data_IF_858741019535
#
_entry.id   IF_858741019535
#
_cell.length_a   1.000
_cell.length_b   1.000
_cell.length_c   1.000
_cell.angle_alpha   90.00
_cell.angle_beta   90.00
_cell.angle_gamma   90.00
#
_symmetry.space_group_name_H-M   'P 1'
#
loop_
_entity.id
_entity.type
_entity.pdbx_description
1 polymer ?
#
# COMPACT_ATOMS: atom_id res chain seq x y z
N UNK A 1 28.10 -0.37 -9.69
CA UNK A 1 27.89 -1.79 -9.59
C UNK A 1 26.89 -2.61 -8.57
N UNK A 2 26.02 -3.28 -8.73
CA UNK A 2 25.62 -4.29 -7.29
C UNK A 2 27.01 -5.43 -7.12
N UNK A 3 27.60 -4.58 -6.15
CA UNK A 3 28.61 -5.93 -5.68
C UNK A 3 28.45 -7.22 -5.42
N UNK A 4 28.67 -8.74 -6.38
CA UNK A 4 28.26 -9.81 -6.11
C UNK A 4 28.24 -10.28 -4.49
N UNK A 5 27.84 -11.38 -4.35
CA UNK A 5 28.21 -11.97 -2.95
C UNK A 5 29.21 -12.64 -3.12
N UNK A 6 30.50 -12.14 -2.71
CA UNK A 6 31.97 -12.81 -2.96
C UNK A 6 32.56 -14.00 -1.16
N UNK A 7 33.23 -14.95 -2.06
CA UNK A 7 33.50 -15.33 -1.01
C UNK A 7 34.32 -15.25 0.25
N UNK A 8 35.07 -13.86 -0.15
CA UNK A 8 35.55 -13.52 1.05
C UNK A 8 34.43 -12.37 2.26
N UNK A 9 33.57 -12.34 2.02
CA UNK A 9 32.41 -11.73 2.53
C UNK A 9 31.54 -12.95 3.21
N UNK A 10 31.77 -14.17 3.18
CA UNK A 10 31.20 -15.37 3.20
C UNK A 10 32.09 -16.59 4.21
N UNK A 11 33.02 -15.92 4.73
CA UNK A 11 33.83 -16.78 5.40
C UNK A 11 33.48 -17.91 5.94
N UNK A 12 31.93 -17.85 6.99
CA UNK A 12 31.76 -18.66 7.77
C UNK A 12 30.70 -19.85 7.09
N UNK A 13 30.56 -19.13 5.69
CA UNK A 13 29.96 -20.76 5.18
C UNK A 13 30.99 -21.93 5.02
N UNK A 14 32.12 -21.13 4.50
CA UNK A 14 33.10 -21.91 4.24
C UNK A 14 34.32 -22.95 5.31
N UNK A 15 33.76 -22.73 6.47
CA UNK A 15 34.63 -23.03 7.72
C UNK A 15 34.41 -24.47 8.23
N UNK A 16 34.76 -25.90 7.57
CA UNK A 16 33.74 -27.10 8.28
C UNK A 16 33.66 -26.92 9.19
N UNK A 17 34.42 -26.27 10.49
CA UNK A 17 34.15 -26.20 11.88
C UNK A 17 32.89 -26.04 12.43
N UNK A 18 32.17 -25.14 11.82
CA UNK A 18 30.66 -24.61 12.14
C UNK A 18 29.76 -25.55 11.87
N UNK A 19 29.27 -26.29 12.79
CA UNK A 19 28.12 -27.78 12.89
C UNK A 19 27.05 -27.31 11.99
N UNK A 20 26.22 -26.01 12.47
CA UNK A 20 25.28 -24.95 11.90
C UNK A 20 25.17 -24.17 11.32
N UNK A 21 24.96 -23.21 10.45
CA UNK A 21 24.39 -22.16 9.92
C UNK A 21 22.98 -21.79 10.60
N UNK A 22 22.65 -20.82 11.19
CA UNK A 22 21.49 -20.24 11.36
C UNK A 22 21.12 -19.55 10.40
N UNK A 23 19.92 -19.81 9.59
CA UNK A 23 19.09 -18.55 8.91
C UNK A 23 18.22 -18.49 9.60
N UNK A 24 17.75 -17.28 10.38
CA UNK A 24 16.64 -16.99 10.67
C UNK A 24 15.27 -16.81 10.34
N UNK A 25 14.74 -18.04 9.97
CA UNK A 25 13.54 -17.81 8.92
C UNK A 25 12.30 -17.42 10.49
N UNK A 26 12.10 -16.46 10.72
CA UNK A 26 10.83 -15.74 11.48
C UNK A 26 9.88 -16.29 10.70
N UNK A 27 9.16 -16.91 11.80
CA UNK A 27 7.40 -17.53 11.04
C UNK A 27 6.71 -16.21 10.48
N UNK A 28 6.63 -16.51 9.29
CA UNK A 28 5.60 -15.37 8.25
C UNK A 28 4.72 -15.49 8.84
N UNK A 29 3.85 -14.27 9.28
CA UNK A 29 2.55 -13.89 9.57
C UNK A 29 1.30 -13.99 8.40
N UNK A 30 -0.09 -14.94 8.86
CA UNK A 30 -0.29 -14.85 7.57
C UNK A 30 -0.73 -13.01 6.86
N UNK A 31 -0.92 -13.09 5.30
CA UNK A 31 -1.69 -11.84 5.17
C UNK A 31 -2.44 -11.20 5.08
N UNK A 32 -2.45 -9.77 5.69
CA UNK A 32 -3.73 -9.06 6.03
C UNK A 32 -4.54 -8.49 4.76
N UNK A 33 -3.51 -8.34 3.63
CA UNK A 33 -4.26 -7.75 2.35
C UNK A 33 -5.73 -8.27 1.92
N UNK A 34 -6.42 -9.84 1.81
CA UNK A 34 -7.55 -10.12 1.97
C UNK A 34 -8.28 -9.91 2.42
N UNK A 35 -8.19 -9.56 3.89
CA UNK A 35 -8.91 -8.97 4.86
C UNK A 35 -9.35 -7.36 4.47
N UNK A 36 -8.05 -6.75 4.38
CA UNK A 36 -8.11 -5.72 3.97
C UNK A 36 -8.71 -4.51 3.28
N UNK A 37 -8.95 -5.41 1.60
CA UNK A 37 -9.13 -5.12 0.38
C UNK A 37 -9.57 -6.21 -0.18
N UNK A 38 -11.08 -5.96 -0.31
CA UNK A 38 -12.06 -6.57 -1.62
C UNK A 38 -10.99 -6.38 -3.28
N UNK A 39 -10.87 -7.92 -3.70
CA UNK A 39 -10.34 -7.72 -5.09
C UNK A 39 -11.04 -7.53 -6.08
N UNK A 40 -10.75 -6.08 -6.62
CA UNK A 40 -10.80 -5.76 -7.39
C UNK A 40 -10.27 -6.29 -9.17
N UNK A 41 -10.75 -7.04 -9.64
CA UNK A 41 -9.83 -7.59 -10.84
C UNK A 41 -9.46 -6.31 -11.43
N UNK A 42 -8.10 -6.16 -12.32
CA UNK A 42 -7.34 -5.54 -13.43
C UNK A 42 -8.18 -5.48 -14.20
N UNK A 43 -8.31 -4.27 -14.78
CA UNK A 43 -8.81 -3.72 -16.51
C UNK A 43 -8.51 -3.98 -17.39
N UNK A 44 -6.83 -4.22 -17.38
CA UNK A 44 -5.66 -4.31 -18.15
C UNK A 44 -5.17 -3.58 -18.92
N UNK A 45 -5.38 -2.35 -17.99
CA UNK A 45 -4.66 -0.53 -18.56
C UNK A 45 -3.87 -0.45 -17.94
N UNK A 46 -2.91 0.71 -18.02
CA UNK A 46 -1.78 1.19 -17.10
C UNK A 46 -2.29 2.02 -16.07
N UNK A 47 -3.65 2.26 -15.31
CA UNK A 47 -4.25 3.06 -14.54
C UNK A 47 -5.75 2.37 -14.73
N UNK A 48 -6.36 2.33 -12.98
CA UNK A 48 -7.76 2.38 -13.07
C UNK A 48 -8.43 3.76 -12.66
N UNK A 49 -9.03 4.66 -12.89
CA UNK A 49 -9.90 5.50 -12.52
C UNK A 49 -11.19 5.14 -11.97
N UNK A 50 -11.58 5.91 -11.02
CA UNK A 50 -12.84 5.72 -10.61
C UNK A 50 -13.48 7.34 -10.58
N UNK A 51 -15.19 7.77 -10.86
CA UNK A 51 -15.49 9.01 -10.82
C UNK A 51 -16.51 9.32 -10.00
N UNK A 52 -16.47 9.79 -8.59
CA UNK A 52 -18.42 10.03 -8.09
C UNK A 52 -19.05 10.91 -8.83
N UNK A 53 -20.23 11.22 -7.97
CA UNK A 53 -21.22 11.79 -8.81
C UNK A 53 -22.22 12.12 -7.58
N UNK A 54 -22.37 13.58 -7.50
CA UNK A 54 -23.10 13.84 -6.83
C UNK A 54 -24.49 13.86 -6.17
N UNK A 55 -24.91 13.56 -5.00
CA UNK A 55 -26.43 12.94 -4.53
C UNK A 55 -27.06 14.59 -4.92
N UNK A 56 -28.84 14.13 -5.10
CA UNK A 56 -29.51 15.29 -5.40
C UNK A 56 -29.90 15.77 -3.83
N UNK A 57 -30.56 17.28 -3.86
CA UNK A 57 -30.80 17.44 -2.58
C UNK A 57 -31.94 16.82 -2.26
N UNK A 58 -32.52 17.51 -1.09
CA UNK A 58 -33.96 16.81 -0.52
C UNK A 58 -35.09 17.29 -1.08
N UNK A 59 -36.39 16.86 -1.52
CA UNK A 59 -37.50 17.11 -1.57
C UNK A 59 -37.86 18.51 -1.23
N UNK A 60 -38.25 19.59 -2.00
CA UNK A 60 -39.01 20.74 -1.16
C UNK A 60 -40.36 20.45 -0.70
N UNK A 61 -40.82 21.31 -0.36
CA UNK A 61 -42.52 21.44 -0.46
C UNK A 61 -42.81 22.02 -1.26
N UNK A 62 -43.65 21.32 -1.84
CA UNK A 62 -44.96 22.16 -3.29
C UNK A 62 -45.40 23.07 -2.42
N UNK A 63 -44.60 24.05 -3.43
CA UNK A 63 -45.58 25.75 -3.37
C UNK A 63 -46.28 26.13 -4.39
N UNK A 64 -46.90 24.67 -5.51
CA UNK A 64 -46.92 25.40 -6.66
C UNK A 64 -46.08 25.52 -7.96
N UNK A 65 -44.99 25.28 -7.53
CA UNK A 65 -43.88 25.05 -8.84
C UNK A 65 -43.03 23.83 -8.55
N UNK A 66 -42.76 22.96 -9.41
CA UNK A 66 -41.60 22.10 -9.33
C UNK A 66 -39.90 23.26 -9.58
N UNK A 67 -39.26 22.74 -8.86
CA UNK A 67 -37.83 23.09 -8.58
C UNK A 67 -36.87 21.97 -9.22
N UNK A 68 -35.92 22.37 -10.17
CA UNK A 68 -35.24 21.27 -10.69
C UNK A 68 -34.13 21.72 -10.56
N UNK A 69 -33.32 20.16 -9.45
CA UNK A 69 -31.89 20.46 -9.78
C UNK A 69 -30.91 20.19 -10.27
N UNK A 70 -29.99 20.05 -10.41
CA UNK A 70 -28.66 19.82 -10.89
C UNK A 70 -28.06 18.63 -10.13
N UNK A 71 -27.21 17.39 -10.65
CA UNK A 71 -25.92 17.10 -9.89
C UNK A 71 -25.03 17.24 -10.44
N UNK A 72 -23.43 17.32 -9.38
CA UNK A 72 -22.51 17.96 -10.02
C UNK A 72 -21.73 16.50 -10.31
N UNK A 73 -20.21 16.69 -10.71
CA UNK A 73 -19.35 15.77 -10.88
C UNK A 73 -18.33 15.42 -9.79
N UNK A 74 -18.50 14.82 -8.49
CA UNK A 74 -17.45 15.00 -7.60
C UNK A 74 -15.85 14.32 -8.42
N UNK A 75 -15.43 13.93 -7.00
CA UNK A 75 -13.63 13.77 -7.56
C UNK A 75 -13.25 12.42 -7.87
N UNK A 76 -12.23 12.52 -8.79
CA UNK A 76 -11.60 11.61 -9.49
C UNK A 76 -10.65 10.67 -8.24
N UNK A 77 -10.53 9.48 -8.49
CA UNK A 77 -9.34 8.55 -7.88
C UNK A 77 -8.91 7.59 -9.41
N UNK A 78 -7.45 7.86 -9.34
CA UNK A 78 -6.49 7.06 -9.83
C UNK A 78 -5.61 6.74 -9.34
N UNK A 79 -5.95 5.08 -9.58
CA UNK A 79 -4.61 4.26 -9.01
C UNK A 79 -3.77 3.66 -10.00
N UNK A 80 -2.31 3.68 -9.73
CA UNK A 80 -1.16 3.17 -10.84
C UNK A 80 -0.85 2.01 -10.57
N UNK A 81 0.06 0.93 -11.59
CA UNK A 81 0.41 0.43 -11.19
C UNK A 81 1.56 0.69 -11.29
N UNK A 82 2.38 0.20 -10.32
CA UNK A 82 3.85 0.16 -10.52
C UNK A 82 4.84 -0.93 -10.33
N UNK A 83 6.03 -0.75 -10.78
CA UNK A 83 6.70 -2.05 -11.11
C UNK A 83 7.96 -2.05 -10.21
N UNK A 84 7.97 -2.97 -9.13
CA UNK A 84 9.36 -3.67 -8.05
C UNK A 84 9.79 -4.64 -8.61
N UNK A 85 11.39 -4.20 -8.80
CA UNK A 85 12.26 -5.60 -8.88
C UNK A 85 13.38 -5.53 -7.60
N UNK A 86 14.15 -6.59 -7.73
CA UNK A 86 14.80 -7.21 -6.93
C UNK A 86 16.02 -7.86 -7.46
N UNK A 87 16.89 -7.84 -7.17
CA UNK A 87 18.34 -9.43 -7.86
C UNK A 87 19.28 -9.58 -6.80
N UNK A 88 19.58 -10.24 -7.07
CA UNK A 88 21.08 -11.18 -6.18
C UNK A 88 21.77 -11.56 -7.29
N UNK A 89 23.04 -11.40 -7.27
CA UNK A 89 23.72 -11.83 -7.42
C UNK A 89 25.17 -13.02 -6.63
N UNK A 90 25.59 -13.76 -7.26
CA UNK A 90 26.35 -14.53 -6.58
C UNK A 90 27.59 -15.45 -7.07
N UNK A 91 28.79 -14.96 -6.68
CA UNK A 91 30.03 -15.47 -7.10
C UNK A 91 29.48 -17.24 -8.01
N UNK A 92 30.34 -17.67 -8.65
CA UNK A 92 30.73 -18.96 -8.99
C UNK A 92 31.23 -19.73 -8.05
N UNK A 93 32.60 -19.33 -7.67
CA UNK A 93 33.39 -20.12 -6.64
C UNK A 93 32.59 -20.15 -5.34
N UNK A 94 31.70 -19.16 -4.96
CA UNK A 94 31.01 -19.34 -3.50
C UNK A 94 29.73 -20.04 -3.37
N UNK A 95 29.22 -20.19 -4.86
CA UNK A 95 28.53 -21.33 -5.33
C UNK A 95 29.18 -23.26 -5.41
N UNK A 96 30.04 -22.80 -5.61
CA UNK A 96 30.81 -24.56 -6.21
C UNK A 96 31.25 -24.81 -4.14
N UNK A 97 32.04 -23.41 -3.84
CA UNK A 97 32.60 -23.86 -2.26
C UNK A 97 31.44 -24.26 -1.07
N UNK A 98 29.96 -23.63 -1.00
CA UNK A 98 29.04 -23.55 -0.04
C UNK A 98 29.17 -25.14 0.48
N UNK A 99 29.46 -24.91 2.11
CA UNK A 99 29.85 -26.21 2.50
C UNK A 99 27.78 -26.74 3.20
N UNK A 100 27.24 -25.58 3.22
CA UNK A 100 25.62 -25.65 3.98
C UNK A 100 24.44 -25.55 3.31
N UNK A 101 24.84 -25.45 1.81
CA UNK A 101 23.70 -25.25 1.44
C UNK A 101 23.22 -23.84 1.17
N UNK A 102 23.57 -22.96 2.07
CA UNK A 102 22.62 -21.57 2.28
C UNK A 102 22.78 -20.68 1.04
N UNK A 103 23.36 -20.70 -0.22
CA UNK A 103 23.36 -20.38 -1.01
C UNK A 103 22.22 -20.77 -2.18
N UNK A 104 22.24 -21.83 -1.70
CA UNK A 104 20.87 -22.23 -2.29
C UNK A 104 19.07 -22.06 -1.68
N UNK A 105 19.47 -21.25 -0.78
CA UNK A 105 18.09 -20.60 -0.09
C UNK A 105 17.77 -19.56 -0.58
N UNK A 106 18.97 -18.43 -1.07
CA UNK A 106 18.85 -17.15 -1.43
C UNK A 106 17.84 -17.08 -2.55
N UNK A 107 17.32 -17.62 -3.44
CA UNK A 107 16.11 -17.62 -3.98
C UNK A 107 14.58 -17.70 -3.16
N UNK A 108 14.46 -18.25 -2.14
CA UNK A 108 13.63 -18.61 -1.47
C UNK A 108 13.85 -17.34 -0.30
N UNK A 109 14.76 -16.47 -0.15
CA UNK A 109 15.27 -15.56 0.79
C UNK A 109 14.31 -14.05 -0.28
N UNK A 110 14.77 -14.14 -1.55
CA UNK A 110 13.99 -12.90 -2.11
C UNK A 110 12.74 -13.81 -2.32
N UNK A 111 12.06 -14.34 -2.42
CA UNK A 111 10.38 -14.54 -2.66
C UNK A 111 9.93 -13.93 -1.49
N UNK A 112 10.39 -14.02 -0.63
CA UNK A 112 10.21 -13.97 1.07
C UNK A 112 10.16 -12.52 1.07
N UNK A 113 11.30 -11.68 0.39
CA UNK A 113 11.35 -9.97 0.43
C UNK A 113 10.36 -9.52 -0.40
N UNK A 114 10.48 -10.62 -1.76
CA UNK A 114 9.29 -9.98 -2.45
C UNK A 114 7.25 -9.47 -1.37
N UNK A 115 7.22 -11.35 -0.59
CA UNK A 115 6.14 -10.95 -0.21
C UNK A 115 5.83 -10.28 1.30
N UNK A 116 6.85 -9.82 1.63
CA UNK A 116 7.35 -8.77 2.65
C UNK A 116 6.80 -7.14 2.16
N UNK A 117 7.41 -6.87 1.08
CA UNK A 117 7.03 -5.63 0.11
C UNK A 117 5.61 -5.48 -0.63
N UNK A 118 5.38 -6.84 -0.59
CA UNK A 118 3.50 -6.70 -0.45
C UNK A 118 2.80 -6.41 0.25
N UNK A 119 3.24 -6.90 1.42
CA UNK A 119 2.45 -6.42 2.72
C UNK A 119 2.82 -5.05 2.85
N UNK A 120 3.94 -4.31 3.00
CA UNK A 120 4.51 -3.28 3.60
C UNK A 120 3.68 -2.25 2.78
N UNK A 121 3.50 -2.34 1.25
CA UNK A 121 2.73 -1.32 0.32
C UNK A 121 1.14 -1.37 1.10
N UNK A 122 0.74 -2.84 0.87
CA UNK A 122 -0.69 -2.90 1.09
C UNK A 122 -0.96 -2.46 2.19
N UNK A 123 0.18 -2.01 3.41
CA UNK A 123 -0.64 -1.53 4.73
C UNK A 123 -0.37 0.24 4.67
N UNK A 124 0.16 0.61 3.79
CA UNK A 124 1.28 2.17 3.73
C UNK A 124 -0.15 2.81 3.12
N UNK A 125 -1.25 2.96 2.99
CA UNK A 125 -2.48 3.90 2.71
C UNK A 125 -2.93 3.93 3.94
N UNK A 126 -2.76 3.05 4.92
CA UNK A 126 -3.74 2.94 6.32
C UNK A 126 -2.57 3.74 7.48
N UNK A 127 -1.11 3.56 6.83
CA UNK A 127 -0.04 3.82 7.78
C UNK A 127 0.15 5.25 7.59
N UNK A 128 -0.42 5.70 6.52
CA UNK A 128 0.23 7.29 6.03
C UNK A 128 -1.52 7.63 5.88
N UNK A 129 -2.23 7.36 6.35
CA UNK A 129 -4.25 7.95 6.08
C UNK A 129 -4.00 9.69 6.75
N UNK A 130 -3.64 10.06 7.38
CA UNK A 130 -3.34 11.45 7.96
C UNK A 130 -2.41 12.15 7.15
N UNK A 131 -1.55 12.00 6.07
CA UNK A 131 -0.94 12.12 5.61
C UNK A 131 -1.34 12.51 4.16
N UNK A 132 -1.06 13.01 2.84
CA UNK A 132 -1.01 13.15 1.60
C UNK A 132 0.00 12.26 0.65
N UNK A 133 -0.54 10.68 1.05
CA UNK A 133 -0.10 9.86 0.01
C UNK A 133 -0.34 9.52 -1.31
N UNK A 134 0.30 9.88 -2.42
CA UNK A 134 0.44 9.40 -3.63
C UNK A 134 0.78 8.32 -4.46
N UNK A 135 1.37 7.68 -3.46
CA UNK A 135 2.61 6.41 -4.10
C UNK A 135 1.57 5.28 -5.18
N UNK A 136 0.74 5.06 -4.84
CA UNK A 136 0.02 4.36 -5.65
C UNK A 136 -1.70 4.25 -6.04
N UNK A 137 -2.40 5.76 -5.46
CA UNK A 137 -3.15 6.43 -6.33
C UNK A 137 -2.98 8.01 -6.21
N UNK A 138 -3.65 8.68 -7.05
CA UNK A 138 -3.88 10.41 -7.35
C UNK A 138 -5.65 10.41 -6.80
N UNK A 139 -5.86 11.34 -5.67
CA UNK A 139 -7.12 11.71 -5.72
C UNK A 139 -6.92 13.71 -6.05
N UNK A 140 -8.11 14.14 -6.85
CA UNK A 140 -8.19 15.27 -7.33
C UNK A 140 -8.91 16.27 -6.06
N UNK A 141 -9.17 15.43 -5.31
CA UNK A 141 -9.56 16.57 -3.80
C UNK A 141 -8.22 16.50 -3.04
N UNK A 142 -6.96 16.02 -4.01
CA UNK A 142 -5.84 16.15 -2.92
C UNK A 142 -5.51 16.23 -1.43
N UNK A 143 -6.57 15.74 -0.49
CA UNK A 143 -6.18 15.86 0.79
C UNK A 143 -5.81 14.14 1.36
N UNK A 144 -5.33 14.32 2.58
CA UNK A 144 -5.35 13.04 3.41
C UNK A 144 -6.65 12.19 3.58
N UNK A 145 -6.58 11.01 4.01
CA UNK A 145 -7.53 9.69 3.98
C UNK A 145 -8.36 10.35 4.84
N UNK A 146 -7.67 10.81 6.39
CA UNK A 146 -8.07 11.54 7.18
C UNK A 146 -8.01 13.18 7.67
N UNK A 147 -8.64 14.21 7.27
CA UNK A 147 -8.43 15.00 7.23
C UNK A 147 -9.96 16.16 8.00
N UNK A 148 -9.66 17.38 8.36
CA UNK A 148 -10.36 18.38 9.00
C UNK A 148 -10.59 19.14 7.51
N UNK A 149 -10.28 19.13 6.26
CA UNK A 149 -10.26 20.27 4.88
C UNK A 149 -10.71 19.76 3.92
N UNK A 150 -11.37 18.45 3.97
CA UNK A 150 -12.02 18.48 2.75
C UNK A 150 -13.09 19.02 2.25
N UNK A 151 -13.18 18.81 1.15
CA UNK A 151 -13.43 20.25 -0.14
C UNK A 151 -14.88 19.18 -0.89
N UNK A 152 -15.76 20.24 -1.56
CA UNK A 152 -16.26 20.04 -2.42
C UNK A 152 -16.63 20.48 -3.77
N UNK A 153 -16.92 19.90 -5.00
CA UNK A 153 -16.97 20.02 -6.37
C UNK A 153 -18.43 20.92 -6.61
N UNK A 154 -19.33 20.81 -5.49
CA UNK A 154 -20.79 21.74 -5.55
C UNK A 154 -20.65 22.54 -5.17
N UNK A 155 -19.68 23.40 -4.44
CA UNK A 155 -19.98 24.79 -3.82
C UNK A 155 -20.88 24.19 -2.74
N UNK A 156 -20.79 23.27 -2.09
CA UNK A 156 -21.72 22.80 -0.72
C UNK A 156 -20.71 23.61 0.63
N UNK A 157 -21.57 24.25 1.31
CA UNK A 157 -20.23 24.63 2.74
C UNK A 157 -20.23 23.19 3.45
N UNK A 158 -18.58 23.48 3.78
CA UNK A 158 -17.71 22.31 4.66
C UNK A 158 -17.55 22.75 6.27
N UNK A 159 -18.18 23.91 6.52
CA UNK A 159 -18.15 24.27 7.54
C UNK A 159 -18.49 23.25 8.37
N UNK A 160 -19.06 22.49 8.38
CA UNK A 160 -20.22 21.19 9.59
C UNK A 160 -20.16 19.84 8.77
N UNK A 161 -19.45 19.03 9.41
CA UNK A 161 -19.87 17.85 9.04
C UNK A 161 -18.32 17.01 7.75
N UNK A 162 -17.76 17.84 7.44
CA UNK A 162 -17.18 17.36 6.54
C UNK A 162 -15.62 17.09 6.93
N UNK A 163 -15.12 16.39 8.48
CA UNK A 163 -14.41 16.22 8.90
C UNK A 163 -13.97 14.99 9.47
N UNK A 164 -13.25 14.14 9.36
CA UNK A 164 -13.24 12.82 9.38
C UNK A 164 -11.53 12.33 10.37
N UNK A 165 -11.34 13.76 10.46
CA UNK A 165 -9.77 13.67 11.23
C UNK A 165 -10.49 13.45 13.18
N UNK A 166 -10.17 12.47 13.52
CA UNK A 166 -9.69 12.16 15.11
C UNK A 166 -8.31 11.84 15.01
N UNK A 167 -7.83 12.67 16.13
CA UNK A 167 -6.67 12.49 17.04
C UNK A 167 -6.61 11.75 18.16
N UNK A 168 -7.23 11.54 18.40
CA UNK A 168 -7.81 11.08 20.28
C UNK A 168 -7.56 9.97 19.97
N UNK A 169 -6.33 9.33 21.06
CA UNK A 169 -6.47 7.36 21.54
C UNK A 169 -7.51 6.70 21.31
N UNK A 170 -7.58 6.08 20.23
CA UNK A 170 -8.79 4.52 20.50
C UNK A 170 -9.07 4.16 21.93
N UNK A 171 -9.31 5.13 22.71
CA UNK A 171 -9.95 4.04 23.86
C UNK A 171 -11.41 4.15 24.40
N UNK A 172 -11.89 3.40 24.86
CA UNK A 172 -12.90 3.13 25.84
C UNK A 172 -13.52 4.70 26.30
N UNK A 173 -12.49 5.28 26.64
CA UNK A 173 -13.11 6.78 27.07
C UNK A 173 -12.25 7.91 26.36
N UNK A 174 -12.24 7.81 25.12
CA UNK A 174 -12.03 9.03 24.09
C UNK A 174 -13.21 8.94 23.64
N UNK A 175 -13.78 10.14 23.00
CA UNK A 175 -14.70 10.98 22.85
C UNK A 175 -15.05 10.64 21.08
#
# INVERSE_FOLDING_TARGET
MAVPHISENFGDLLDPRFQRIFDEEYKQLQSMIPELYTDVPSNGRNNMMWSEVGTLPDFDQFSGMVGYHSQNQGYDTTATYLEFTNGIQVERKLFDDDQYNVIDQRPRALAASAARTREKHGAAPFNNAFAVDTTFYSNSEAVALCSNSHTTTSGASTANGFDNLVTTALSAVAL
#
